data_IF_300335456196
#
_entry.id   IF_300335456196
#
_cell.length_a   1.000
_cell.length_b   1.000
_cell.length_c   1.000
_cell.angle_alpha   90.00
_cell.angle_beta   90.00
_cell.angle_gamma   90.00
#
_symmetry.space_group_name_H-M   'P 1'
#
loop_
_entity.id
_entity.type
_entity.pdbx_description
1 polymer ?
#
# COMPACT_ATOMS: atom_id res chain seq x y z
N UNK A 1 -12.08 12.04 -0.20
CA UNK A 1 -11.86 13.25 -1.30
C UNK A 1 -10.82 14.08 -0.65
N UNK A 2 -9.72 14.57 -1.14
CA UNK A 2 -8.85 15.51 -1.03
C UNK A 2 -9.61 16.79 -0.43
N UNK A 3 -9.30 17.59 0.15
CA UNK A 3 -9.93 19.16 0.78
C UNK A 3 -9.29 20.73 0.31
N UNK A 4 -7.83 20.07 -0.35
CA UNK A 4 -6.92 20.64 -0.32
C UNK A 4 -5.67 21.18 0.58
N UNK A 5 -5.57 20.53 1.67
CA UNK A 5 -4.75 20.63 2.71
C UNK A 5 -4.23 19.12 2.89
N UNK A 6 -4.48 17.69 1.84
CA UNK A 6 -4.40 16.19 2.33
C UNK A 6 -3.03 15.62 1.45
N UNK A 7 -2.09 15.19 2.25
CA UNK A 7 -1.02 14.46 1.90
C UNK A 7 -1.61 13.34 0.60
N UNK A 8 -0.99 12.57 -0.18
CA UNK A 8 -1.26 12.04 -1.42
C UNK A 8 0.03 10.77 -0.98
N UNK A 9 -0.20 9.62 -0.70
CA UNK A 9 0.46 8.29 -0.70
C UNK A 9 0.17 7.53 -1.62
N UNK A 10 1.48 7.24 -2.53
CA UNK A 10 1.10 6.21 -3.18
C UNK A 10 2.13 4.78 -3.19
N UNK A 11 1.86 3.47 -3.20
CA UNK A 11 2.65 3.02 -3.53
C UNK A 11 3.15 1.95 -4.55
N UNK A 12 4.05 0.71 -4.47
CA UNK A 12 4.79 0.38 -6.16
C UNK A 12 4.56 -0.85 -5.50
N UNK A 13 4.69 -1.83 -7.19
CA UNK A 13 4.77 -3.35 -7.08
C UNK A 13 5.92 -3.73 -6.47
N UNK A 14 6.91 -3.22 -6.48
CA UNK A 14 8.93 -3.33 -5.75
C UNK A 14 8.79 -2.87 -4.55
N UNK A 15 7.46 -2.34 -3.62
CA UNK A 15 7.46 -2.07 -2.03
C UNK A 15 8.23 -0.89 -1.88
N UNK A 16 8.07 0.33 -2.75
CA UNK A 16 8.07 1.67 -2.77
C UNK A 16 7.36 2.17 -2.29
N UNK A 17 7.33 3.64 -1.76
CA UNK A 17 6.11 4.68 -1.26
C UNK A 17 6.44 5.91 -1.49
N UNK A 18 5.83 6.97 -1.94
CA UNK A 18 5.70 8.15 -1.72
C UNK A 18 4.43 9.18 -1.33
N UNK A 19 4.93 9.86 0.01
CA UNK A 19 4.06 10.89 0.06
C UNK A 19 4.15 12.24 0.07
N UNK A 20 3.43 12.88 -0.86
CA UNK A 20 3.80 14.27 -1.16
C UNK A 20 2.03 15.29 -0.76
N UNK A 21 2.60 16.71 -0.73
CA UNK A 21 1.32 17.07 -0.86
C UNK A 21 0.48 17.57 -1.11
N UNK A 22 -0.79 17.14 -1.92
CA UNK A 22 -1.93 17.77 -2.79
C UNK A 22 -1.45 18.72 -3.58
N UNK A 23 -0.92 19.90 -2.83
CA UNK A 23 -0.92 21.28 -3.36
C UNK A 23 0.30 21.19 -4.61
N UNK A 24 0.89 20.19 -4.80
CA UNK A 24 2.19 20.15 -5.82
C UNK A 24 1.38 19.66 -6.78
N UNK A 25 -0.21 19.12 -7.12
CA UNK A 25 -0.30 18.77 -8.24
C UNK A 25 -1.45 20.11 -8.35
N UNK A 26 -1.46 20.89 -9.87
CA UNK A 26 -2.33 21.64 -9.97
C UNK A 26 -3.75 20.71 -10.45
N UNK A 27 -4.70 22.02 -10.30
CA UNK A 27 -6.07 21.47 -10.58
C UNK A 27 -5.70 21.63 -12.29
N UNK A 28 -6.42 20.12 -12.71
CA UNK A 28 -6.39 19.83 -14.58
C UNK A 28 -7.79 19.84 -14.90
N UNK A 29 -8.14 19.87 -15.86
CA UNK A 29 -9.60 19.51 -16.57
C UNK A 29 -9.41 18.02 -17.07
N UNK A 30 -10.76 17.62 -17.26
CA UNK A 30 -11.01 16.04 -17.16
C UNK A 30 -9.68 15.57 -18.75
N UNK A 31 -9.65 16.39 -19.47
CA UNK A 31 -8.89 16.09 -20.97
C UNK A 31 -7.51 15.98 -20.57
N UNK A 32 -7.04 16.46 -18.96
CA UNK A 32 -5.14 16.94 -18.96
C UNK A 32 -5.01 15.59 -18.83
N UNK A 33 -3.58 14.99 -18.87
CA UNK A 33 -2.89 14.00 -19.18
C UNK A 33 -2.49 13.74 -17.40
N UNK A 34 -2.62 14.55 -16.50
CA UNK A 34 -2.02 14.43 -15.19
C UNK A 34 -0.44 14.98 -15.39
N UNK A 35 0.31 14.57 -14.07
CA UNK A 35 1.46 14.94 -13.83
C UNK A 35 2.02 14.12 -12.63
N UNK A 36 3.15 13.52 -12.85
CA UNK A 36 4.05 11.88 -12.32
C UNK A 36 4.07 12.05 -11.07
N UNK A 37 2.88 11.40 -10.13
CA UNK A 37 3.05 11.21 -8.72
C UNK A 37 4.56 10.71 -8.12
N UNK A 38 4.91 9.76 -8.61
CA UNK A 38 6.15 9.16 -8.10
C UNK A 38 7.10 8.39 -9.07
N UNK A 39 8.28 8.40 -9.17
CA UNK A 39 9.35 7.91 -10.52
C UNK A 39 9.33 6.31 -10.06
N UNK A 40 8.69 5.40 -11.08
CA UNK A 40 8.79 4.16 -11.02
C UNK A 40 10.37 3.66 -11.35
N UNK A 41 11.01 2.42 -10.80
CA UNK A 41 12.02 2.06 -11.06
C UNK A 41 11.62 1.40 -12.18
N UNK A 42 12.78 0.54 -12.87
CA UNK A 42 12.43 -0.71 -14.34
C UNK A 42 11.28 -1.27 -13.76
N UNK A 43 10.52 -1.83 -14.65
CA UNK A 43 9.51 -2.53 -14.38
C UNK A 43 8.49 -2.70 -13.03
N UNK A 44 7.90 -1.43 -12.73
CA UNK A 44 7.54 -1.14 -11.36
C UNK A 44 6.27 -0.39 -11.78
N UNK A 45 5.41 -0.62 -10.99
CA UNK A 45 4.21 -0.10 -11.25
C UNK A 45 3.93 0.38 -9.90
N UNK A 46 2.61 1.66 -10.09
CA UNK A 46 1.77 2.06 -9.04
C UNK A 46 0.42 0.84 -8.71
N UNK A 47 0.28 0.49 -7.53
CA UNK A 47 -0.21 -0.66 -7.18
C UNK A 47 -1.55 0.17 -6.13
N UNK A 48 -1.27 1.29 -5.56
CA UNK A 48 -1.94 2.11 -4.43
C UNK A 48 -1.74 3.21 -4.85
N UNK A 49 -3.19 4.30 -3.93
CA UNK A 49 -3.40 5.48 -4.04
C UNK A 49 -4.30 5.93 -2.70
N UNK A 50 -3.65 6.26 -1.46
CA UNK A 50 -4.42 6.71 -0.62
C UNK A 50 -4.29 8.43 -0.01
N UNK A 51 -5.64 8.93 -0.02
CA UNK A 51 -5.04 9.84 1.12
C UNK A 51 -4.92 9.73 2.85
N UNK A 52 -3.48 10.16 2.85
CA UNK A 52 -3.47 10.23 4.23
C UNK A 52 -4.31 11.17 5.54
N UNK A 53 -4.55 9.74 6.06
CA UNK A 53 -5.26 10.84 7.56
C UNK A 53 -4.42 10.47 8.42
N UNK A 54 -4.41 11.61 9.46
CA UNK A 54 -3.00 11.27 10.83
C UNK A 54 -3.91 9.98 11.54
N UNK A 55 -3.14 8.94 12.38
CA UNK A 55 -3.34 8.17 13.52
C UNK A 55 -3.51 7.01 12.46
N UNK A 56 -3.80 7.12 11.51
CA UNK A 56 -4.12 5.87 10.64
C UNK A 56 -2.85 4.93 10.62
N UNK A 57 -2.96 3.59 10.14
CA UNK A 57 -1.78 3.14 9.76
C UNK A 57 -1.73 2.47 8.06
N UNK A 58 -0.91 2.33 7.39
CA UNK A 58 -0.56 1.88 6.34
C UNK A 58 0.02 0.18 6.47
N UNK A 59 -1.37 -0.44 5.71
CA UNK A 59 -1.19 -1.80 5.52
C UNK A 59 -0.78 -2.19 4.41
N UNK A 60 0.30 -3.09 4.35
CA UNK A 60 0.88 -3.63 2.89
C UNK A 60 0.65 -4.89 2.69
N UNK A 61 0.32 -5.82 1.69
CA UNK A 61 0.14 -7.18 1.34
C UNK A 61 0.92 -7.40 0.40
N UNK A 62 1.61 -8.69 0.08
CA UNK A 62 2.27 -9.03 -0.98
C UNK A 62 2.05 -10.23 -1.65
N UNK A 63 1.84 -10.27 -2.51
CA UNK A 63 1.86 -11.92 -3.45
C UNK A 63 2.14 -13.10 -2.63
N UNK A 64 3.22 -13.31 -1.84
CA UNK A 64 3.34 -14.59 -1.22
C UNK A 64 2.59 -14.68 0.18
N UNK A 65 1.63 -13.34 0.53
CA UNK A 65 0.70 -13.85 1.41
C UNK A 65 1.31 -13.08 2.97
N UNK A 66 2.63 -12.16 2.36
CA UNK A 66 2.73 -11.47 3.64
C UNK A 66 2.31 -10.12 3.98
N UNK A 67 2.25 -9.55 4.77
CA UNK A 67 1.92 -8.26 5.47
C UNK A 67 2.28 -7.39 6.45
N UNK A 68 1.77 -6.27 7.01
CA UNK A 68 1.83 -5.51 8.01
C UNK A 68 1.43 -3.88 7.99
N UNK A 69 1.48 -3.49 8.93
CA UNK A 69 0.40 -2.07 9.62
C UNK A 69 2.44 -1.52 9.84
N UNK A 70 2.34 -0.23 9.12
CA UNK A 70 3.43 0.82 9.34
C UNK A 70 2.53 1.87 9.90
N UNK A 71 2.78 2.66 10.92
CA UNK A 71 2.32 4.00 11.50
C UNK A 71 2.49 5.19 10.24
N UNK A 72 1.59 5.67 10.03
CA UNK A 72 1.74 6.82 9.03
C UNK A 72 2.76 7.69 9.03
N UNK A 73 3.13 8.29 10.00
CA UNK A 73 4.14 9.03 10.66
C UNK A 73 5.37 8.54 10.54
N UNK A 74 5.54 7.19 9.94
CA UNK A 74 6.93 6.59 9.19
C UNK A 74 7.14 6.94 7.98
N UNK A 75 5.86 7.41 7.38
CA UNK A 75 6.21 7.84 5.99
C UNK A 75 6.29 9.64 6.14
N UNK A 76 8.06 9.66 5.47
CA UNK A 76 8.11 11.09 5.56
C UNK A 76 7.27 11.72 4.37
N UNK A 77 7.02 13.03 4.26
CA UNK A 77 6.81 13.56 3.27
C UNK A 77 7.91 14.41 2.49
N UNK A 78 8.20 14.15 1.22
CA UNK A 78 8.70 14.58 -0.10
C UNK A 78 7.98 15.27 -1.04
N UNK A 79 9.20 15.88 -1.81
CA UNK A 79 8.58 16.11 -3.40
C UNK A 79 8.11 15.26 -4.14
N UNK A 80 6.95 15.60 -4.81
CA UNK A 80 6.42 14.90 -6.04
C UNK A 80 7.16 14.54 -6.97
N UNK A 81 7.27 13.17 -7.47
CA UNK A 81 7.77 12.85 -9.03
C UNK A 81 9.43 12.34 -8.04
N UNK A 82 9.65 12.04 -7.05
CA UNK A 82 11.09 11.04 -6.56
C UNK A 82 10.76 10.05 -6.44
N UNK A 83 11.56 9.29 -6.25
CA UNK A 83 12.06 7.96 -6.16
C UNK A 83 11.18 7.06 -5.34
N UNK A 84 10.43 7.99 -3.60
CA UNK A 84 10.31 7.54 -2.75
C UNK A 84 11.12 6.58 -1.88
N UNK A 85 10.55 6.38 -0.78
CA UNK A 85 11.13 5.08 0.59
C UNK A 85 11.07 3.75 0.08
N UNK A 86 11.69 2.74 0.77
CA UNK A 86 10.57 1.40 0.72
C UNK A 86 9.67 1.76 2.09
N UNK A 87 8.54 1.07 1.61
CA UNK A 87 7.56 0.41 2.31
C UNK A 87 7.59 -0.84 2.73
N UNK A 88 8.60 -1.91 2.03
CA UNK A 88 8.41 -3.07 2.71
C UNK A 88 9.51 -3.71 1.50
N UNK A 89 9.98 -5.03 2.36
CA UNK A 89 11.22 -5.85 1.76
C UNK A 89 10.81 -6.86 0.81
N UNK A 90 10.71 -6.23 -0.75
CA UNK A 90 10.27 -8.03 -1.51
C UNK A 90 11.30 -8.53 -1.58
N UNK A 91 10.96 -9.42 -1.93
CA UNK A 91 12.11 -10.60 -2.28
C UNK A 91 10.91 -12.13 -2.94
N UNK A 92 12.24 -13.25 -3.06
CA UNK A 92 11.33 -14.40 -3.25
C UNK A 92 10.79 -14.68 -2.41
N UNK A 93 10.89 -15.11 -1.06
CA UNK A 93 10.02 -15.30 -0.16
C UNK A 93 8.89 -14.68 0.27
N UNK A 94 8.99 -13.09 0.17
CA UNK A 94 7.50 -12.15 0.14
C UNK A 94 6.60 -11.76 -1.19
N UNK A 95 7.35 -11.84 -2.38
CA UNK A 95 7.15 -11.35 -3.32
C UNK A 95 6.60 -10.40 -3.60
N UNK A 96 6.08 -9.79 -4.29
CA UNK A 96 5.73 -8.35 -4.18
C UNK A 96 4.60 -7.90 -3.88
N UNK A 97 4.06 -6.61 -4.05
CA UNK A 97 3.15 -5.50 -3.16
C UNK A 97 2.14 -6.18 -4.37
N UNK A 98 0.80 -7.05 -4.26
CA UNK A 98 -0.43 -6.84 -4.64
C UNK A 98 -1.51 -5.61 -3.95
N UNK A 99 -1.53 -4.90 -3.22
CA UNK A 99 -1.95 -3.79 -2.33
C UNK A 99 -1.59 -3.33 -1.29
N UNK A 100 -2.11 -2.04 -1.50
CA UNK A 100 -2.17 -1.30 -0.13
C UNK A 100 -3.16 -0.48 0.11
N UNK A 101 -3.46 -0.67 1.67
CA UNK A 101 -4.97 0.34 1.94
C UNK A 101 -4.48 0.89 3.65
N UNK A 102 -5.43 2.18 3.97
CA UNK A 102 -5.49 3.04 4.82
C UNK A 102 -6.12 2.13 5.86
N UNK A 103 -6.02 1.86 7.10
CA UNK A 103 -6.74 0.97 7.86
C UNK A 103 -6.64 1.77 9.26
N UNK A 104 -7.94 1.13 10.03
CA UNK A 104 -7.87 1.58 11.53
C UNK A 104 -7.93 -0.03 12.17
N UNK A 105 -7.94 0.13 13.36
CA UNK A 105 -7.87 -0.80 14.52
C UNK A 105 -9.31 -1.86 14.49
N UNK A 106 -10.30 -1.20 14.15
CA UNK A 106 -11.49 -1.93 13.61
C UNK A 106 -11.94 -2.71 13.19
N UNK A 107 -11.24 -2.28 11.30
CA UNK A 107 -11.07 -2.14 10.13
C UNK A 107 -11.15 -4.49 10.12
N UNK A 108 -11.96 -4.62 9.07
CA UNK A 108 -11.45 -6.05 8.68
C UNK A 108 -11.08 -6.17 7.25
N UNK A 109 -9.79 -7.47 7.02
CA UNK A 109 -9.78 -7.11 5.71
C UNK A 109 -9.74 -8.27 4.76
N UNK A 110 -10.29 -8.51 3.72
CA UNK A 110 -10.07 -9.68 2.77
C UNK A 110 -9.10 -9.65 1.95
N UNK A 111 -8.69 -11.18 2.06
CA UNK A 111 -6.89 -11.41 1.48
C UNK A 111 -7.93 -12.80 0.21
N UNK A 112 -7.45 -12.35 -1.16
CA UNK A 112 -8.32 -12.95 -1.86
C UNK A 112 -6.78 -13.68 -2.97
N UNK A 113 -6.99 -15.17 -3.34
CA UNK A 113 -5.96 -15.38 -3.54
C UNK A 113 -6.23 -16.26 -5.21
N UNK A 114 -5.21 -16.22 -6.15
CA UNK A 114 -5.63 -16.90 -7.32
C UNK A 114 -6.73 -18.22 -7.86
N UNK A 115 -6.42 -19.23 -6.35
CA UNK A 115 -7.44 -20.23 -6.51
C UNK A 115 -8.59 -19.93 -6.01
N UNK A 116 -9.17 -18.90 -6.05
CA UNK A 116 -10.55 -18.68 -5.33
C UNK A 116 -10.57 -18.81 -3.32
N UNK A 117 -9.56 -18.62 -2.81
CA UNK A 117 -9.47 -19.07 -1.51
C UNK A 117 -9.87 -17.12 -1.28
N UNK A 118 -10.98 -16.91 0.01
CA UNK A 118 -11.16 -15.40 0.40
C UNK A 118 -10.90 -15.89 2.09
N UNK A 119 -10.00 -15.23 2.20
CA UNK A 119 -9.38 -15.28 4.26
C UNK A 119 -9.84 -13.92 4.72
N UNK A 120 -10.99 -14.26 5.73
CA UNK A 120 -11.60 -12.68 6.24
C UNK A 120 -10.22 -12.57 7.79
N UNK A 121 -10.10 -11.53 7.89
CA UNK A 121 -9.16 -11.59 9.15
C UNK A 121 -9.09 -9.91 9.52
N UNK A 122 -9.03 -9.91 10.95
CA UNK A 122 -9.00 -8.20 11.49
C UNK A 122 -7.77 -7.99 12.05
N UNK A 123 -7.84 -6.68 11.14
CA UNK A 123 -6.54 -5.57 10.49
C UNK A 123 -6.01 -5.69 12.07
N UNK A 124 -6.40 -5.40 13.35
CA UNK A 124 -5.42 -5.43 14.56
C UNK A 124 -4.78 -6.64 14.78
N UNK A 125 -4.82 -7.47 14.54
CA UNK A 125 -4.14 -8.55 14.40
C UNK A 125 -2.85 -9.07 13.85
N UNK A 126 -2.99 -8.04 12.62
CA UNK A 126 -1.89 -7.80 12.23
C UNK A 126 -0.72 -7.19 12.44
N UNK A 127 0.66 -6.85 12.91
CA UNK A 127 1.83 -6.76 13.52
C UNK A 127 1.57 -5.35 13.16
N UNK A 128 2.40 -4.01 13.80
CA UNK A 128 2.56 -2.92 13.20
C UNK A 128 3.99 -3.05 13.69
N UNK A 129 4.41 -2.74 12.43
CA UNK A 129 6.02 -2.60 12.33
C UNK A 129 6.78 -1.53 11.55
N UNK A 130 8.15 -1.01 11.58
CA UNK A 130 8.41 -0.39 10.41
C UNK A 130 8.51 -0.81 8.64
N UNK A 131 8.69 0.14 8.53
CA UNK A 131 8.25 0.56 6.68
C UNK A 131 9.74 -1.06 6.57
N UNK A 132 10.97 -0.51 6.74
CA UNK A 132 12.32 -1.67 6.47
C UNK A 132 12.57 -3.01 6.35
N UNK A 133 11.44 -3.71 6.06
CA UNK A 133 10.72 -4.95 7.03
C UNK A 133 10.24 -6.15 5.89
N UNK A 134 10.08 -7.37 6.02
CA UNK A 134 9.79 -7.75 5.32
C UNK A 134 8.06 -8.30 5.49
N UNK A 135 7.89 -7.83 6.89
CA UNK A 135 6.20 -8.57 6.91
C UNK A 135 5.95 -9.43 8.05
N UNK A 136 4.82 -9.88 8.21
CA UNK A 136 4.32 -11.34 8.92
C UNK A 136 3.82 -12.01 7.96
N UNK A 137 4.03 -13.45 8.22
CA UNK A 137 2.83 -14.26 7.62
C UNK A 137 1.04 -13.83 7.91
N UNK A 138 0.21 -13.40 6.88
CA UNK A 138 -0.97 -12.91 6.96
C UNK A 138 -1.99 -14.50 6.31
N UNK A 139 -1.47 -15.07 5.62
CA UNK A 139 -1.89 -16.13 4.57
C UNK A 139 -0.74 -17.31 4.17
N UNK A 140 -1.46 -18.42 4.61
CA UNK A 140 -0.83 -19.50 4.05
C UNK A 140 -1.18 -19.27 2.57
N UNK A 141 0.10 -19.60 1.64
CA UNK A 141 -0.25 -19.74 0.01
C UNK A 141 0.68 -21.06 -0.18
N UNK A 142 -0.21 -21.90 -0.90
CA UNK A 142 -0.03 -23.03 -1.37
C UNK A 142 0.74 -23.16 -3.11
N UNK A 143 1.94 -23.92 -3.20
CA UNK A 143 2.39 -24.38 -4.56
C UNK A 143 1.71 -23.83 -5.80
N UNK A 144 2.51 -22.58 -6.49
CA UNK A 144 1.61 -22.35 -7.95
C UNK A 144 0.69 -20.96 -7.12
N UNK A 145 -0.21 -20.80 -6.38
CA UNK A 145 -0.59 -20.03 -5.68
C UNK A 145 -0.35 -18.27 -5.31
N UNK A 146 -0.73 -17.29 -5.34
CA UNK A 146 -0.40 -15.93 -5.04
C UNK A 146 -1.98 -15.17 -4.54
N UNK A 147 -1.71 -14.27 -3.81
CA UNK A 147 -2.62 -13.09 -3.16
C UNK A 147 -2.93 -12.42 -4.31
N UNK A 148 -3.63 -11.73 -4.90
CA UNK A 148 -4.14 -11.41 -6.27
C UNK A 148 -4.91 -10.12 -6.03
N UNK A 149 -5.72 -10.13 -4.78
CA UNK A 149 -6.21 -8.87 -4.50
C UNK A 149 -6.29 -9.11 -3.23
N UNK A 150 -6.74 -7.47 -2.39
CA UNK A 150 -6.73 -7.40 -1.19
C UNK A 150 -8.20 -6.94 -0.92
N UNK A 151 -9.04 -6.72 -0.20
CA UNK A 151 -10.42 -5.73 0.30
C UNK A 151 -10.56 -5.22 1.16
N UNK A 152 -10.93 -4.34 2.18
CA UNK A 152 -11.07 -3.61 4.01
C UNK A 152 -12.71 -3.61 3.12
N UNK A 153 -13.70 -4.53 4.47
CA UNK A 153 -14.58 -4.69 4.69
C UNK A 153 -15.16 -3.31 4.67
N UNK A 154 -16.28 -3.05 4.53
CA UNK A 154 -16.69 -1.53 4.61
C UNK A 154 -18.00 -2.40 4.53
N UNK A 155 -18.91 -2.22 6.59
CA UNK A 155 -19.60 -2.45 6.90
C UNK A 155 -20.85 -0.95 7.18
#
# INVERSE_FOLDING_TARGET
LCDGESDILLATEKGFSIRFSEKEVRPIGRTGRGVRGIRLKKEDRVVGAEIVQPGNKFLTVTSKGYGKRTRMEEYPIQGRGGLGVMTIRCNEKTGTVVGVQQVEETDQLLVITSNGNIVRMRVNEISVIGRNTQGVRLVGIGEGNQVVSIEKLVE
#
